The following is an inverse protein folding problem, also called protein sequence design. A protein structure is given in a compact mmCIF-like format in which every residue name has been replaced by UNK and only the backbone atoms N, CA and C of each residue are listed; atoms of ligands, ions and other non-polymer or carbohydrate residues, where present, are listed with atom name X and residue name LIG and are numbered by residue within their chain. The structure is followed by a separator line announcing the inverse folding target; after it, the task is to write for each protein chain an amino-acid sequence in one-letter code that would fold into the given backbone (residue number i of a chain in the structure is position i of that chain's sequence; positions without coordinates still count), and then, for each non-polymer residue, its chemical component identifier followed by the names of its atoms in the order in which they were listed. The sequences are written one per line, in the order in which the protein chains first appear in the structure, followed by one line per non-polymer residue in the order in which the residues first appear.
data_IF_801781579279
#
_entry.id   IF_801781579279
#
_cell.length_a   1.000
_cell.length_b   1.000
_cell.length_c   1.000
_cell.angle_alpha   90.00
_cell.angle_beta   90.00
_cell.angle_gamma   90.00
#
_symmetry.space_group_name_H-M   'P 1'
#
loop_
_entity.id
_entity.type
_entity.pdbx_description
1 polymer ?
#
# COMPACT_ATOMS: atom_id res chain seq x y z
N UNK A 1 -0.11 22.87 32.85
CA UNK A 1 0.53 21.76 33.66
C UNK A 1 0.58 20.70 32.19
N UNK A 2 0.41 20.81 30.87
CA UNK A 2 0.74 20.22 29.68
C UNK A 2 2.74 19.72 29.07
N UNK A 3 3.04 20.43 29.49
CA UNK A 3 4.83 20.86 28.96
C UNK A 3 5.20 19.76 29.99
N UNK A 4 5.37 19.14 31.00
CA UNK A 4 6.02 18.73 31.90
C UNK A 4 6.04 17.29 31.76
N UNK A 5 5.03 16.46 30.75
CA UNK A 5 4.81 15.12 30.44
C UNK A 5 5.57 15.09 29.30
N UNK A 6 5.89 16.30 28.50
CA UNK A 6 6.85 16.38 26.92
C UNK A 6 8.26 16.64 27.24
N UNK A 7 8.79 16.64 28.32
CA UNK A 7 10.03 16.83 28.92
C UNK A 7 10.56 15.39 29.56
N UNK A 8 9.75 15.22 30.25
CA UNK A 8 10.76 13.56 30.42
C UNK A 8 10.31 12.35 29.24
N UNK A 9 9.69 12.78 28.06
CA UNK A 9 9.67 11.62 27.20
C UNK A 9 11.52 11.79 26.23
N UNK A 10 11.42 13.48 26.19
CA UNK A 10 12.43 13.93 25.11
C UNK A 10 14.01 13.77 26.36
N UNK A 11 13.69 13.74 27.60
CA UNK A 11 14.90 12.94 28.06
C UNK A 11 15.27 11.60 27.93
N UNK A 12 14.28 10.89 27.95
CA UNK A 12 14.40 9.65 27.80
C UNK A 12 14.62 9.08 26.15
N UNK A 13 14.35 9.95 25.58
CA UNK A 13 15.27 10.03 23.84
C UNK A 13 16.71 10.32 23.42
N UNK A 14 16.77 10.98 24.51
CA UNK A 14 18.16 11.91 24.42
C UNK A 14 18.92 10.72 25.44
N UNK A 15 18.75 10.14 26.43
CA UNK A 15 19.74 9.32 26.91
C UNK A 15 20.01 7.99 26.18
N UNK A 16 19.04 7.65 25.64
CA UNK A 16 19.50 6.57 24.73
C UNK A 16 20.31 6.62 23.56
N UNK A 17 20.26 8.03 23.02
CA UNK A 17 21.32 8.54 22.11
C UNK A 17 22.85 9.11 22.59
N UNK A 18 22.81 9.35 23.86
CA UNK A 18 24.10 9.54 24.78
C UNK A 18 25.08 8.06 25.02
N UNK A 19 24.53 6.72 25.26
CA UNK A 19 25.11 5.99 26.11
C UNK A 19 25.89 4.61 25.06
N UNK A 20 26.39 5.48 23.27
CA UNK A 20 27.28 4.81 22.96
C UNK A 20 28.96 4.25 23.28
N UNK A 21 28.86 5.01 24.20
CA UNK A 21 30.40 4.84 24.44
C UNK A 21 30.28 4.21 25.67
N UNK A 22 29.67 3.27 26.72
CA UNK A 22 30.33 2.75 27.88
C UNK A 22 29.81 1.17 27.51
N UNK A 23 30.57 0.45 27.93
CA UNK A 23 30.11 -1.45 28.01
C UNK A 23 29.68 -1.17 29.49
N UNK A 24 28.37 -1.81 29.25
CA UNK A 24 27.63 -1.67 30.67
C UNK A 24 27.07 -3.13 30.50
N UNK A 25 27.35 -3.74 30.45
CA UNK A 25 26.95 -5.41 30.75
C UNK A 25 25.90 -5.53 31.63
N UNK A 26 24.89 -5.01 31.38
CA UNK A 26 23.36 -4.84 31.94
C UNK A 26 22.88 -6.03 31.79
N UNK A 27 23.19 -7.13 32.69
CA UNK A 27 21.83 -8.27 31.84
C UNK A 27 20.07 -7.76 32.07
N UNK A 28 20.04 -7.55 31.13
CA UNK A 28 18.49 -6.67 30.91
C UNK A 28 17.75 -8.29 30.22
N UNK A 29 16.54 -8.52 31.50
CA UNK A 29 15.94 -9.28 31.77
C UNK A 29 14.93 -9.11 30.48
N UNK A 30 15.03 -10.27 29.47
CA UNK A 30 14.55 -10.92 28.43
C UNK A 30 13.51 -10.45 28.71
N UNK A 31 12.55 -9.91 28.01
CA UNK A 31 11.13 -9.60 28.00
C UNK A 31 10.66 -10.29 26.93
N UNK A 32 9.68 -11.24 26.56
CA UNK A 32 9.57 -11.82 25.51
C UNK A 32 8.68 -10.55 24.35
N UNK A 33 8.81 -11.10 23.33
CA UNK A 33 8.18 -9.86 22.21
C UNK A 33 6.65 -10.03 22.51
N UNK A 34 6.15 -10.89 22.90
CA UNK A 34 4.69 -10.55 23.19
C UNK A 34 4.46 -9.65 24.09
N UNK A 35 4.71 -9.51 25.76
CA UNK A 35 4.79 -8.45 26.10
C UNK A 35 4.99 -7.07 26.50
N UNK A 36 5.82 -6.92 25.05
CA UNK A 36 6.96 -5.70 24.55
C UNK A 36 5.60 -4.81 24.21
N UNK A 37 4.96 -6.17 23.32
CA UNK A 37 3.41 -5.35 22.26
C UNK A 37 2.36 -5.42 23.07
N UNK A 38 2.31 -6.24 23.70
CA UNK A 38 0.81 -6.10 24.88
C UNK A 38 1.25 -4.32 25.62
N UNK A 39 2.11 -4.00 26.11
CA UNK A 39 2.92 -2.98 26.89
C UNK A 39 2.36 -1.85 26.31
N UNK A 40 2.65 -2.34 24.79
CA UNK A 40 2.80 -0.61 23.99
C UNK A 40 1.07 -0.35 23.49
N UNK A 41 0.34 -1.62 23.62
CA UNK A 41 -0.80 -1.22 22.73
C UNK A 41 -1.68 -0.52 24.58
N UNK A 42 -1.09 -1.48 25.71
CA UNK A 42 -1.85 -1.17 26.87
C UNK A 42 -1.23 0.14 26.95
N UNK A 43 -0.21 0.84 27.27
CA UNK A 43 -0.05 2.40 26.86
C UNK A 43 -0.18 3.17 25.98
N UNK A 44 -0.92 3.29 25.07
CA UNK A 44 -1.39 3.54 23.91
C UNK A 44 -2.96 3.28 24.13
N UNK A 45 -3.38 2.69 24.06
CA UNK A 45 -5.09 2.80 24.52
C UNK A 45 -5.40 3.24 26.04
N UNK A 46 -4.57 3.13 27.32
CA UNK A 46 -5.02 3.86 28.44
C UNK A 46 -4.53 5.85 28.03
N UNK A 47 -3.85 5.78 27.06
CA UNK A 47 -3.71 7.09 27.04
C UNK A 47 -4.71 7.65 26.08
N UNK A 48 -5.14 7.10 25.22
CA UNK A 48 -6.29 7.21 24.23
C UNK A 48 -7.54 6.47 25.05
N UNK A 49 -7.91 6.30 25.57
CA UNK A 49 -9.31 5.77 26.19
C UNK A 49 -10.28 6.95 26.13
N UNK A 50 -10.48 8.57 26.08
CA UNK A 50 -11.06 9.47 26.03
C UNK A 50 -11.44 9.44 24.27
N UNK A 51 -10.88 9.04 23.35
CA UNK A 51 -10.62 9.23 22.08
C UNK A 51 -11.49 8.01 21.41
N UNK A 52 -10.72 7.09 21.98
CA UNK A 52 -10.85 5.67 21.35
C UNK A 52 -12.04 4.31 21.68
N UNK A 53 -12.46 4.91 22.92
CA UNK A 53 -13.55 4.19 23.90
C UNK A 53 -12.71 2.87 24.80
N UNK A 54 -13.67 2.33 25.18
CA UNK A 54 -13.09 1.10 25.77
C UNK A 54 -12.16 0.10 25.49
N UNK A 55 -11.86 -0.44 25.75
CA UNK A 55 -10.98 -1.57 25.31
C UNK A 55 -10.68 -2.50 25.77
N UNK A 56 -10.09 -3.75 25.65
CA UNK A 56 -9.78 -5.06 26.43
C UNK A 56 -8.64 -6.06 25.56
N UNK A 57 -8.67 -7.22 26.11
CA UNK A 57 -7.49 -7.94 25.90
C UNK A 57 -7.97 -9.31 26.35
N UNK A 58 -8.00 -10.00 25.45
CA UNK A 58 -7.83 -11.55 25.43
C UNK A 58 -7.45 -12.65 24.81
N UNK A 59 -6.73 -13.38 25.06
CA UNK A 59 -5.98 -14.27 24.21
C UNK A 59 -5.60 -14.10 23.31
N UNK A 60 -4.43 -13.00 23.48
CA UNK A 60 -3.35 -12.36 22.83
C UNK A 60 -4.04 -11.46 20.93
N UNK A 61 -5.45 -11.17 21.70
CA UNK A 61 -6.35 -10.53 20.85
C UNK A 61 -6.55 -8.83 21.87
N UNK A 62 -5.94 -8.11 20.89
CA UNK A 62 -6.62 -6.57 21.89
C UNK A 62 -7.71 -6.25 20.79
N UNK A 63 -8.70 -5.43 21.39
CA UNK A 63 -10.04 -5.02 21.23
C UNK A 63 -10.45 -3.28 21.61
N UNK A 64 -11.61 -3.08 20.70
CA UNK A 64 -12.60 -1.80 21.58
C UNK A 64 -13.58 -2.14 21.27
N UNK A 65 -14.55 -2.03 22.27
CA UNK A 65 -15.63 -2.27 22.21
C UNK A 65 -17.04 -1.48 22.35
N UNK A 66 -18.15 -1.43 22.38
CA UNK A 66 -19.56 -0.51 22.78
C UNK A 66 -20.53 -1.59 23.62
N UNK A 67 -20.42 -1.11 24.41
CA UNK A 67 -21.51 -1.58 25.50
C UNK A 67 -22.99 -1.22 25.11
N UNK A 68 -23.05 -0.15 24.47
CA UNK A 68 -24.41 0.18 24.00
C UNK A 68 -24.83 -0.53 22.67
N UNK A 69 -24.04 -1.45 22.04
CA UNK A 69 -24.45 -1.95 20.80
C UNK A 69 -23.70 -3.56 20.86
N UNK A 70 -23.21 -3.86 22.02
CA UNK A 70 -22.88 -4.83 22.31
C UNK A 70 -21.98 -5.92 21.66
N UNK A 71 -21.01 -4.82 20.76
CA UNK A 71 -19.98 -5.21 19.35
C UNK A 71 -18.46 -4.86 19.97
N UNK A 72 -17.75 -5.27 19.19
CA UNK A 72 -16.30 -5.28 19.79
C UNK A 72 -15.82 -4.94 17.85
N UNK A 73 -14.47 -3.94 18.44
CA UNK A 73 -13.67 -4.42 16.94
C UNK A 73 -12.51 -4.93 17.36
N UNK A 74 -11.79 -5.69 16.65
CA UNK A 74 -9.98 -6.19 16.67
C UNK A 74 -9.21 -5.43 16.26
N UNK A 75 -8.53 -4.65 17.23
CA UNK A 75 -7.33 -3.79 16.62
C UNK A 75 -5.80 -4.54 16.95
N UNK A 76 -5.67 -5.60 17.66
CA UNK A 76 -4.70 -6.48 17.82
C UNK A 76 -4.72 -7.89 17.83
N UNK A 77 -3.51 -8.56 17.14
CA UNK A 77 -4.29 -9.74 17.03
C UNK A 77 -3.00 -10.85 17.00
N UNK A 78 -3.00 -12.25 17.88
CA UNK A 78 -1.62 -12.91 18.22
C UNK A 78 -0.13 -12.70 17.57
N UNK A 79 0.71 -12.25 18.07
CA UNK A 79 2.04 -11.84 17.63
C UNK A 79 2.68 -13.18 17.41
N UNK A 80 3.07 -14.21 17.57
CA UNK A 80 3.47 -15.67 17.60
C UNK A 80 2.64 -16.61 16.65
N UNK A 81 1.08 -16.62 16.50
CA UNK A 81 0.54 -17.66 16.20
C UNK A 81 0.78 -17.73 14.79
N UNK A 82 1.07 -18.69 13.78
CA UNK A 82 0.80 -18.52 12.29
C UNK A 82 -0.77 -18.59 11.91
N UNK A 83 -1.33 -19.43 12.48
CA UNK A 83 -3.42 -19.22 12.15
C UNK A 83 -3.60 -18.42 13.25
N UNK A 84 -4.03 -17.84 13.02
CA UNK A 84 -5.14 -16.42 14.00
C UNK A 84 -6.66 -16.84 13.45
N UNK A 85 -7.51 -17.47 14.16
CA UNK A 85 -9.06 -17.52 14.32
C UNK A 85 -9.71 -16.42 15.03
N UNK A 86 -9.88 -15.58 14.33
CA UNK A 86 -10.85 -14.00 14.65
C UNK A 86 -12.09 -14.94 15.58
N UNK A 87 -11.81 -14.47 16.88
CA UNK A 87 -13.35 -14.83 17.08
C UNK A 87 -15.19 -14.58 16.64
N UNK A 88 -16.09 -15.18 16.81
CA UNK A 88 -17.29 -14.42 16.50
C UNK A 88 -18.14 -13.72 17.97
N UNK A 89 -17.29 -13.93 18.96
CA UNK A 89 -17.56 -13.06 20.46
C UNK A 89 -16.13 -12.78 21.11
N UNK A 90 -15.79 -11.76 22.26
CA UNK A 90 -14.99 -11.56 22.84
C UNK A 90 -15.50 -10.85 24.06
N UNK A 91 -14.97 -11.07 25.01
CA UNK A 91 -16.16 -11.48 26.17
C UNK A 91 -17.95 -10.34 26.41
N UNK A 92 -18.34 -11.88 25.50
CA UNK A 92 -19.91 -11.63 25.37
C UNK A 92 -20.08 -11.20 24.38
N UNK A 93 -19.57 -9.97 23.64
CA UNK A 93 -19.69 -8.51 22.55
C UNK A 93 -19.54 -9.76 21.17
N UNK A 94 -20.11 -9.19 20.78
CA UNK A 94 -19.57 -9.39 19.38
C UNK A 94 -18.92 -8.70 18.23
N UNK A 95 -17.57 -9.75 18.01
CA UNK A 95 -16.79 -9.02 17.10
C UNK A 95 -17.57 -8.89 15.58
N UNK A 96 -17.76 -7.36 15.14
CA UNK A 96 -18.08 -6.53 13.71
C UNK A 96 -17.10 -6.21 13.05
N UNK A 97 -15.66 -5.65 13.38
CA UNK A 97 -15.09 -4.89 12.68
C UNK A 97 -13.65 -5.69 13.00
N UNK A 98 -12.50 -5.65 12.06
CA UNK A 98 -11.14 -5.76 11.91
C UNK A 98 -10.76 -4.77 11.71
N UNK A 99 -9.59 -4.17 12.60
CA UNK A 99 -9.13 -2.82 12.37
C UNK A 99 -7.69 -2.31 13.03
N UNK A 100 -6.84 -3.50 11.42
CA UNK A 100 -5.12 -3.63 12.06
C UNK A 100 -5.03 -2.48 11.94
N UNK A 101 -4.97 -1.53 11.43
CA UNK A 101 -4.82 0.03 11.32
C UNK A 101 -4.55 0.82 12.09
N UNK A 102 -5.41 0.80 13.24
CA UNK A 102 -5.97 1.88 14.27
C UNK A 102 -4.79 2.17 14.91
N UNK A 103 -4.14 1.18 15.73
CA UNK A 103 -2.64 1.34 16.20
C UNK A 103 -1.50 1.86 15.29
N UNK A 104 -1.49 1.88 14.26
CA UNK A 104 -0.76 2.76 13.36
C UNK A 104 -0.81 4.39 13.07
N UNK A 105 -2.30 4.37 12.57
CA UNK A 105 -2.87 5.97 12.84
C UNK A 105 -2.28 6.44 14.22
N UNK A 106 -2.35 5.86 15.18
CA UNK A 106 -2.34 6.77 16.49
C UNK A 106 -0.28 7.05 17.03
N UNK A 107 0.27 6.15 15.94
CA UNK A 107 1.80 6.71 15.77
C UNK A 107 2.21 7.37 15.01
N UNK A 108 1.18 7.78 13.76
CA UNK A 108 1.23 8.90 12.90
C UNK A 108 1.65 9.97 14.01
N UNK A 109 0.99 10.66 14.83
CA UNK A 109 0.99 12.03 15.41
C UNK A 109 1.68 11.98 16.22
N UNK A 110 2.81 10.94 16.44
CA UNK A 110 4.27 11.23 17.20
C UNK A 110 4.73 10.00 17.73
N UNK A 111 6.56 9.67 17.10
CA UNK A 111 7.24 9.04 17.36
C UNK A 111 7.26 7.35 17.77
N UNK A 112 5.80 6.94 18.10
CA UNK A 112 5.79 5.34 18.46
C UNK A 112 6.21 4.44 16.92
N UNK A 113 6.74 5.04 16.12
CA UNK A 113 7.08 4.35 14.91
C UNK A 113 8.63 3.28 15.73
N UNK A 114 9.65 3.70 16.17
CA UNK A 114 10.33 3.11 16.79
C UNK A 114 10.55 2.48 17.42
N UNK A 115 9.04 1.96 18.39
CA UNK A 115 8.60 1.00 18.97
C UNK A 115 8.29 -0.02 18.80
N UNK A 116 7.98 -0.07 17.59
CA UNK A 116 7.62 -1.10 16.85
C UNK A 116 9.13 -1.82 15.79
N UNK A 117 9.82 -1.62 15.98
CA UNK A 117 11.36 -1.64 15.67
C UNK A 117 12.03 -2.40 16.47
N UNK A 118 12.53 -3.48 16.45
CA UNK A 118 13.56 -3.97 17.57
C UNK A 118 15.25 -3.71 17.10
N UNK A 119 15.54 -2.70 17.43
CA UNK A 119 17.19 -2.03 17.24
C UNK A 119 17.79 -3.11 17.55
N UNK A 120 17.72 -4.01 18.02
CA UNK A 120 18.75 -4.82 18.66
C UNK A 120 18.76 -6.06 17.97
N UNK A 121 17.92 -6.25 17.05
CA UNK A 121 17.48 -7.51 16.37
C UNK A 121 17.50 -6.80 14.57
N UNK A 122 17.22 -5.80 14.58
CA UNK A 122 17.17 -5.18 13.45
C UNK A 122 15.43 -5.52 12.43
N UNK A 123 14.55 -5.95 13.41
CA UNK A 123 13.20 -6.52 12.60
C UNK A 123 12.26 -5.70 13.29
N UNK A 124 11.36 -5.64 12.61
CA UNK A 124 9.81 -5.25 12.87
C UNK A 124 9.09 -6.19 14.10
N UNK A 125 8.61 -5.25 15.08
CA UNK A 125 7.67 -6.20 15.97
C UNK A 125 6.46 -6.75 15.25
N UNK A 126 6.09 -7.64 14.59
CA UNK A 126 5.06 -7.85 13.72
C UNK A 126 4.44 -9.05 14.32
N UNK A 127 3.02 -9.32 13.88
CA UNK A 127 2.23 -10.93 13.88
C UNK A 127 3.11 -11.64 12.95
N UNK A 128 3.45 -12.95 13.80
CA UNK A 128 3.78 -14.34 12.57
C UNK A 128 2.49 -14.56 11.60
N UNK A 129 1.41 -14.13 11.89
CA UNK A 129 0.27 -14.51 11.24
C UNK A 129 0.72 -15.12 9.33
N UNK A 130 0.38 -16.30 9.48
CA UNK A 130 0.26 -16.52 7.90
C UNK A 130 -1.06 -17.11 7.48
N UNK A 131 -1.81 -17.54 8.07
CA UNK A 131 -3.46 -17.80 7.91
C UNK A 131 -4.25 -16.46 8.77
N UNK A 132 -5.05 -15.74 8.37
CA UNK A 132 -6.02 -15.19 9.10
C UNK A 132 -7.59 -15.70 8.57
N UNK A 133 -8.29 -16.40 9.22
CA UNK A 133 -9.82 -17.18 9.78
C UNK A 133 -10.79 -15.98 10.15
N UNK A 134 -11.61 -15.77 9.22
CA UNK A 134 -12.66 -14.56 9.28
C UNK A 134 -13.90 -15.00 9.54
N UNK A 135 -14.51 -14.86 10.99
CA UNK A 135 -15.97 -15.45 11.49
C UNK A 135 -16.70 -14.24 10.23
N UNK A 136 -18.06 -15.21 10.41
CA UNK A 136 -19.42 -14.72 9.79
C UNK A 136 -19.88 -13.22 10.34
N UNK A 137 -19.59 -13.05 11.82
CA UNK A 137 -20.02 -11.82 11.80
C UNK A 137 -19.31 -10.59 11.59
N UNK A 138 -18.22 -10.58 11.03
CA UNK A 138 -17.32 -9.28 10.76
C UNK A 138 -17.82 -8.88 9.55
N UNK A 139 -18.27 -7.46 9.68
CA UNK A 139 -18.97 -6.71 8.56
C UNK A 139 -18.32 -5.99 8.27
N UNK A 140 -16.96 -5.66 8.67
CA UNK A 140 -16.27 -4.76 8.03
C UNK A 140 -14.51 -4.85 8.43
N UNK A 141 -13.70 -4.65 7.36
CA UNK A 141 -12.50 -5.24 7.14
C UNK A 141 -11.53 -3.63 7.02
N UNK A 142 -11.04 -2.82 7.85
CA UNK A 142 -10.47 -2.03 7.54
C UNK A 142 -8.89 -2.16 7.44
N UNK A 143 -8.91 -2.74 5.90
CA UNK A 143 -7.42 -2.60 5.25
C UNK A 143 -6.95 -1.45 4.81
N UNK A 144 -6.63 -0.55 5.52
CA UNK A 144 -6.22 0.93 4.84
C UNK A 144 -6.77 1.40 3.94
N UNK A 145 -7.62 2.54 4.42
CA UNK A 145 -8.29 3.88 3.17
C UNK A 145 -7.20 5.12 3.34
N UNK A 146 -6.35 5.01 2.49
CA UNK A 146 -5.98 5.89 1.64
C UNK A 146 -5.25 6.93 2.26
N UNK A 147 -4.37 7.27 3.46
CA UNK A 147 -3.49 7.72 3.79
C UNK A 147 -2.34 8.10 2.09
N UNK A 148 -2.25 9.94 2.31
CA UNK A 148 -1.33 10.24 1.63
C UNK A 148 -0.18 9.82 1.28
N UNK A 149 0.34 9.24 0.14
CA UNK A 149 1.69 8.60 0.39
C UNK A 149 2.96 9.64 0.80
N UNK A 150 3.13 10.87 1.55
CA UNK A 150 4.52 11.12 1.58
C UNK A 150 5.47 10.75 1.29
N UNK A 151 6.34 10.91 0.83
CA UNK A 151 7.65 10.40 0.37
C UNK A 151 8.62 9.63 1.60
N UNK A 152 8.76 8.22 1.85
CA UNK A 152 9.28 7.50 2.82
C UNK A 152 8.01 6.90 3.71
N UNK A 153 6.98 6.83 3.65
CA UNK A 153 5.96 5.99 4.54
C UNK A 153 5.58 4.86 4.03
N UNK A 154 5.57 4.25 3.23
CA UNK A 154 5.61 2.90 2.66
C UNK A 154 6.26 2.15 3.22
N UNK A 155 7.03 1.89 4.34
CA UNK A 155 7.93 1.25 4.99
C UNK A 155 7.49 0.63 6.12
N UNK A 156 6.27 1.25 7.13
CA UNK A 156 5.99 1.16 8.44
C UNK A 156 4.70 0.83 8.30
N UNK A 157 3.52 0.91 7.16
CA UNK A 157 1.96 0.68 7.61
C UNK A 157 1.56 -0.39 7.20
N UNK A 158 2.23 -1.49 6.58
CA UNK A 158 2.04 -3.16 6.23
C UNK A 158 2.96 -3.97 7.19
N UNK A 159 3.01 -3.40 8.30
CA UNK A 159 4.05 -4.58 8.65
C UNK A 159 3.18 -5.84 9.42
N UNK A 160 1.78 -5.37 10.16
CA UNK A 160 0.99 -6.04 10.65
C UNK A 160 0.45 -7.71 9.54
N UNK A 161 0.56 -7.33 8.32
CA UNK A 161 0.20 -8.84 7.43
C UNK A 161 1.26 -9.57 6.61
N UNK A 162 2.82 -8.75 7.23
CA UNK A 162 3.86 -9.05 6.76
C UNK A 162 4.19 -10.48 6.35
N UNK A 163 3.63 -11.71 7.47
CA UNK A 163 3.78 -12.65 6.57
C UNK A 163 2.61 -13.81 6.08
N UNK A 164 1.17 -12.96 6.12
CA UNK A 164 0.17 -13.22 5.68
C UNK A 164 0.24 -13.86 4.40
N UNK A 165 0.24 -15.30 4.35
CA UNK A 165 -0.28 -16.16 3.10
C UNK A 165 -1.59 -16.52 2.54
N UNK A 166 -2.81 -16.34 3.58
CA UNK A 166 -3.84 -16.28 3.60
C UNK A 166 -5.05 -15.96 4.07
N UNK A 167 -6.08 -15.33 3.18
CA UNK A 167 -7.26 -15.08 4.28
C UNK A 167 -8.28 -16.37 4.05
N UNK A 168 -8.80 -17.13 4.72
CA UNK A 168 -9.95 -17.70 5.04
C UNK A 168 -11.19 -17.10 5.71
N UNK A 169 -12.80 -17.07 4.82
CA UNK A 169 -13.90 -16.70 5.17
C UNK A 169 -14.65 -17.43 5.31
N UNK A 170 -15.33 -17.68 6.72
CA UNK A 170 -16.42 -18.50 6.90
C UNK A 170 -17.33 -18.07 5.92
N UNK A 171 -18.07 -19.48 5.76
CA UNK A 171 -19.26 -19.41 4.32
C UNK A 171 -19.93 -18.60 4.41
N UNK A 172 -21.04 -18.89 5.94
CA UNK A 172 -21.85 -17.49 6.29
C UNK A 172 -21.49 -16.26 6.35
N UNK A 173 -20.44 -15.53 5.92
CA UNK A 173 -20.06 -14.46 6.03
C UNK A 173 -20.81 -13.67 5.30
N UNK A 174 -21.84 -12.63 5.41
CA UNK A 174 -22.40 -12.09 4.28
C UNK A 174 -21.61 -10.62 3.61
N UNK A 175 -20.57 -10.21 3.87
CA UNK A 175 -20.46 -9.15 3.35
C UNK A 175 -18.87 -9.26 3.00
N UNK A 176 -17.93 -10.36 2.91
CA UNK A 176 -16.92 -11.28 2.32
C UNK A 176 -16.99 -12.17 2.17
N UNK A 177 -15.99 -12.69 1.10
CA UNK A 177 -15.73 -13.91 0.62
C UNK A 177 -13.81 -14.40 0.67
N UNK A 178 -13.60 -15.30 0.81
CA UNK A 178 -11.91 -15.70 -0.12
C UNK A 178 -12.21 -16.11 -1.21
N UNK A 179 -11.01 -16.22 -2.17
CA UNK A 179 -11.02 -16.45 -3.88
C UNK A 179 -9.45 -16.92 -3.54
N UNK A 180 -9.44 -18.46 -3.52
CA UNK A 180 -7.89 -18.82 -3.60
C UNK A 180 -7.17 -17.85 -2.84
N UNK A 181 -7.53 -17.41 -1.07
CA UNK A 181 -6.68 -16.67 -0.18
C UNK A 181 -7.07 -15.20 -0.33
N UNK A 182 -7.48 -14.99 -1.21
CA UNK A 182 -7.77 -13.57 -1.47
C UNK A 182 -8.59 -12.99 -0.67
N UNK A 183 -8.71 -12.02 -0.44
CA UNK A 183 -9.98 -11.41 0.33
C UNK A 183 -10.77 -10.69 -0.76
N UNK A 184 -12.45 -10.51 -1.21
CA UNK A 184 -12.97 -10.14 -1.99
C UNK A 184 -14.21 -9.63 -0.88
N UNK A 185 -15.17 -8.90 -1.20
CA UNK A 185 -16.10 -8.32 -1.16
C UNK A 185 -17.06 -9.71 -1.54
N UNK A 186 -18.54 -9.98 -0.89
CA UNK A 186 -19.18 -11.07 -0.94
C UNK A 186 -19.69 -11.32 -2.35
N UNK A 187 -19.84 -10.85 -2.84
CA UNK A 187 -20.13 -10.62 -4.38
C UNK A 187 -19.18 -10.81 -5.40
N UNK A 188 -17.92 -10.58 -4.63
CA UNK A 188 -16.96 -11.14 -5.80
C UNK A 188 -16.61 -10.00 -6.83
N UNK A 189 -17.61 -8.75 -6.62
CA UNK A 189 -16.88 -7.25 -7.68
C UNK A 189 -15.87 -6.51 -6.95
N UNK A 190 -15.26 -6.01 -5.45
CA UNK A 190 -14.74 -5.56 -5.26
C UNK A 190 -13.17 -6.64 -4.78
N UNK A 191 -12.00 -6.89 -5.75
CA UNK A 191 -11.06 -7.21 -4.68
C UNK A 191 -10.50 -6.01 -3.24
N UNK A 192 -10.56 -6.73 -2.44
CA UNK A 192 -9.86 -5.75 -1.32
C UNK A 192 -8.40 -6.07 -1.03
N UNK A 193 -7.97 -7.00 -0.73
CA UNK A 193 -6.40 -7.26 -0.86
C UNK A 193 -5.96 -8.62 -0.76
N UNK A 194 -4.39 -8.67 -1.44
CA UNK A 194 -3.76 -9.76 -1.25
C UNK A 194 -3.12 -10.09 -0.47
N UNK A 195 -2.75 -11.19 0.20
CA UNK A 195 -1.68 -11.23 1.41
C UNK A 195 -0.37 -10.99 0.81
N UNK A 196 0.31 -10.37 1.37
CA UNK A 196 1.45 -9.74 1.58
C UNK A 196 2.53 -11.20 0.66
N UNK A 197 2.89 -12.04 1.47
CA UNK A 197 3.03 -13.49 1.09
C UNK A 197 2.66 -14.49 0.64
N UNK A 198 1.50 -13.96 -0.37
CA UNK A 198 0.72 -14.62 -1.33
C UNK A 198 1.77 -15.47 -1.84
N UNK A 199 1.70 -16.94 -1.80
CA UNK A 199 2.76 -18.14 -2.45
C UNK A 199 2.77 -18.40 -4.11
N UNK A 200 1.51 -17.72 -4.92
CA UNK A 200 1.89 -17.78 -6.33
C UNK A 200 2.51 -16.79 -6.74
N UNK A 201 3.07 -17.21 -7.69
CA UNK A 201 3.78 -15.86 -8.49
C UNK A 201 2.73 -15.26 -9.81
N UNK A 202 1.58 -15.98 -9.88
CA UNK A 202 0.47 -15.19 -10.57
C UNK A 202 -0.50 -15.16 -9.97
N UNK A 203 -0.89 -14.43 -10.16
CA UNK A 203 -2.33 -14.20 -9.98
C UNK A 203 -3.50 -13.36 -10.93
N UNK A 204 -4.34 -14.65 -10.86
CA UNK A 204 -5.45 -14.77 -11.84
C UNK A 204 -6.55 -14.13 -10.88
N UNK A 205 -7.28 -12.86 -11.78
CA UNK A 205 -8.11 -12.20 -10.64
C UNK A 205 -9.19 -12.83 -10.79
N UNK A 206 -10.31 -12.81 -9.86
CA UNK A 206 -11.37 -13.81 -10.26
C UNK A 206 -12.42 -12.88 -11.47
N UNK A 207 -12.78 -13.80 -12.28
CA UNK A 207 -13.74 -13.52 -13.34
C UNK A 207 -15.11 -12.22 -12.83
N UNK A 208 -15.54 -11.76 -13.64
CA UNK A 208 -16.72 -10.94 -12.78
C UNK A 208 -15.85 -9.47 -11.72
N UNK A 209 -14.84 -9.47 -11.30
CA UNK A 209 -14.15 -8.36 -10.21
C UNK A 209 -14.16 -7.26 -11.51
N UNK A 210 -14.78 -6.06 -11.12
CA UNK A 210 -15.51 -4.78 -11.67
C UNK A 210 -14.03 -3.47 -10.68
N UNK A 211 -13.62 -4.15 -9.85
CA UNK A 211 -12.48 -2.77 -9.11
C UNK A 211 -11.63 -3.71 -7.91
N UNK A 212 -10.47 -3.15 -8.55
CA UNK A 212 -9.32 -3.54 -7.79
C UNK A 212 -9.27 -2.38 -6.60
N UNK A 213 -8.68 -3.01 -5.21
CA UNK A 213 -9.01 -1.67 -3.86
C UNK A 213 -7.89 -1.03 -3.80
N UNK A 214 -7.61 0.00 -3.23
CA UNK A 214 -7.11 0.47 -2.88
C UNK A 214 -5.35 -0.14 -2.05
N UNK A 215 -4.61 0.14 -2.42
CA UNK A 215 -3.22 -0.86 -2.04
C UNK A 215 -3.40 -2.47 -2.01
N UNK A 216 -4.49 -2.69 -3.02
CA UNK A 216 -4.76 -4.17 -2.92
C UNK A 216 -3.66 -4.99 -3.01
N UNK A 217 -2.34 -5.01 -4.15
CA UNK A 217 -1.36 -5.59 -4.06
C UNK A 217 0.05 -4.90 -3.60
N UNK A 218 -0.42 -3.82 -2.91
CA UNK A 218 0.90 -3.65 -1.88
C UNK A 218 1.95 -4.70 -1.63
N UNK A 219 3.18 -4.21 -1.80
CA UNK A 219 4.14 -5.21 -1.73
C UNK A 219 4.20 -6.53 -1.40
N UNK A 220 3.24 -6.95 -2.52
CA UNK A 220 3.58 -8.00 -2.85
C UNK A 220 4.95 -8.55 -3.59
N UNK A 221 5.65 -8.33 -3.15
CA UNK A 221 7.36 -9.04 -3.75
C UNK A 221 7.46 -10.57 -4.45
N UNK A 222 6.40 -11.33 -3.94
CA UNK A 222 6.16 -12.92 -4.77
C UNK A 222 5.76 -12.44 -6.27
N UNK A 223 4.72 -11.81 -5.93
CA UNK A 223 3.97 -11.62 -7.23
C UNK A 223 4.39 -11.19 -8.42
N UNK A 224 4.74 -12.24 -9.68
CA UNK A 224 5.47 -11.52 -10.72
C UNK A 224 4.25 -11.55 -11.76
N UNK A 225 3.31 -11.48 -11.39
CA UNK A 225 2.65 -11.87 -12.81
C UNK A 225 0.61 -11.21 -12.49
N UNK A 226 0.21 -10.11 -12.86
CA UNK A 226 -1.10 -10.44 -12.70
C UNK A 226 -1.90 -10.51 -13.82
N UNK A 227 -2.96 -11.06 -14.12
CA UNK A 227 -4.11 -11.09 -14.84
C UNK A 227 -5.54 -10.55 -14.29
N UNK A 228 -5.67 -8.87 -14.65
CA UNK A 228 -6.98 -8.66 -14.70
C UNK A 228 -7.93 -8.74 -16.01
N UNK A 229 -9.00 -9.22 -15.60
CA UNK A 229 -10.27 -9.62 -16.43
C UNK A 229 -10.99 -8.13 -16.43
N UNK A 230 -11.37 -8.11 -18.61
CA UNK A 230 -12.13 -6.85 -19.02
C UNK A 230 -12.66 -6.49 -18.26
N UNK A 231 -13.53 -7.00 -17.50
CA UNK A 231 -14.56 -6.60 -15.99
C UNK A 231 -14.30 -5.31 -15.10
N UNK A 232 -13.03 -5.25 -15.05
CA UNK A 232 -12.01 -4.06 -14.42
C UNK A 232 -12.65 -3.03 -14.93
N UNK A 233 -13.06 -2.54 -14.12
CA UNK A 233 -13.22 -0.64 -14.68
C UNK A 233 -12.61 0.17 -13.66
N UNK A 234 -11.99 0.21 -12.40
CA UNK A 234 -11.74 0.91 -11.65
C UNK A 234 -10.60 -0.08 -10.72
N UNK A 235 -9.18 0.74 -11.22
CA UNK A 235 -7.87 0.49 -10.18
C UNK A 235 -8.31 1.49 -9.31
N UNK A 236 -7.96 1.21 -7.94
CA UNK A 236 -8.41 2.43 -7.01
C UNK A 236 -6.40 3.03 -6.70
N UNK A 237 -6.09 3.80 -6.12
CA UNK A 237 -4.95 4.65 -5.56
C UNK A 237 -4.00 3.58 -4.89
N UNK A 238 -2.65 3.35 -5.17
CA UNK A 238 -1.91 2.65 -4.74
C UNK A 238 -1.30 1.32 -4.73
N UNK A 239 -2.31 0.46 -5.72
CA UNK A 239 -3.00 -0.93 -6.10
C UNK A 239 -2.24 -1.34 -6.22
N UNK A 240 -1.10 -1.03 -6.60
CA UNK A 240 0.34 -2.26 -7.17
C UNK A 240 1.65 -1.54 -6.36
N UNK A 241 1.52 -0.95 -5.59
CA UNK A 241 2.79 0.17 -4.84
C UNK A 241 3.82 -1.07 -4.60
N UNK A 242 5.17 -0.93 -4.94
CA UNK A 242 6.41 -1.32 -3.83
C UNK A 242 6.23 -3.00 -4.13
N UNK A 243 4.92 -3.39 -5.38
CA UNK A 243 5.44 -4.86 -5.61
C UNK A 243 6.40 -4.99 -6.59
N UNK A 244 7.03 -6.36 -6.82
CA UNK A 244 7.98 -7.20 -7.57
C UNK A 244 7.51 -7.85 -9.01
N UNK A 245 6.22 -7.14 -9.55
CA UNK A 245 5.10 -7.51 -10.46
C UNK A 245 5.89 -6.94 -11.45
N UNK A 246 6.56 -8.16 -12.78
CA UNK A 246 6.92 -7.98 -14.01
C UNK A 246 6.14 -7.74 -15.11
N UNK A 247 5.04 -8.20 -15.03
CA UNK A 247 4.17 -8.15 -16.16
C UNK A 247 2.90 -7.76 -15.54
N UNK A 248 1.75 -6.88 -16.28
CA UNK A 248 0.49 -7.04 -15.78
C UNK A 248 -0.97 -6.80 -17.07
N UNK A 249 -1.26 -7.78 -17.21
CA UNK A 249 -2.69 -7.70 -18.19
C UNK A 249 -3.60 -6.35 -17.94
N UNK A 250 -3.08 -5.53 -18.54
CA UNK A 250 -4.56 -4.40 -18.20
C UNK A 250 -5.98 -4.75 -18.99
N UNK A 251 -6.41 -4.45 -18.01
CA UNK A 251 -8.20 -4.45 -18.98
C UNK A 251 -8.30 -3.09 -19.47
N UNK A 252 -9.22 -3.94 -21.32
CA UNK A 252 -8.88 -2.72 -21.91
C UNK A 252 -10.08 -1.75 -22.33
N UNK A 253 -10.95 -1.49 -20.70
CA UNK A 253 -12.19 -1.12 -20.87
C UNK A 253 -12.13 -0.22 -19.28
N UNK A 254 -10.88 -0.03 -18.83
CA UNK A 254 -10.59 0.76 -17.30
C UNK A 254 -11.39 2.41 -17.50
N UNK A 255 -12.07 2.78 -16.58
CA UNK A 255 -12.40 3.90 -16.53
C UNK A 255 -11.64 4.83 -15.89
N UNK A 256 -10.97 4.36 -14.68
CA UNK A 256 -10.49 4.93 -13.43
C UNK A 256 -8.72 4.42 -13.33
N UNK A 257 -7.48 4.71 -13.05
CA UNK A 257 -6.42 4.44 -12.99
C UNK A 257 -6.50 5.20 -11.41
N UNK A 258 -6.07 5.10 -10.21
CA UNK A 258 -6.04 5.72 -8.95
C UNK A 258 -4.39 6.13 -9.32
N UNK A 259 -3.95 7.54 -8.25
CA UNK A 259 -2.68 7.88 -8.19
C UNK A 259 -1.53 6.83 -7.75
N UNK A 260 -0.15 7.03 -8.05
CA UNK A 260 0.39 5.76 -8.04
C UNK A 260 0.16 4.48 -7.48
N UNK A 261 -0.63 4.31 -8.97
CA UNK A 261 -1.18 2.92 -8.65
C UNK A 261 -0.05 1.90 -9.03
N UNK A 262 1.04 1.93 -9.41
CA UNK A 262 2.69 1.39 -9.99
C UNK A 262 3.33 1.73 -9.61
N UNK A 263 3.53 3.28 -8.44
CA UNK A 263 4.55 3.23 -7.53
C UNK A 263 5.68 2.46 -7.14
N UNK A 264 7.04 2.68 -7.57
CA UNK A 264 7.76 1.49 -7.23
C UNK A 264 8.08 -0.19 -7.51
N UNK A 265 6.93 0.22 -8.27
CA UNK A 265 6.71 -0.98 -9.20
C UNK A 265 8.31 -2.00 -10.62
N UNK A 266 8.03 -2.95 -10.62
CA UNK A 266 9.27 -3.68 -10.71
C UNK A 266 8.82 -3.73 -12.29
N UNK A 267 7.76 -3.40 -12.72
CA UNK A 267 7.47 -3.57 -14.23
C UNK A 267 8.63 -3.10 -15.33
N UNK A 268 9.07 -3.21 -16.93
CA UNK A 268 9.95 -3.78 -17.87
C UNK A 268 9.17 -2.77 -18.59
N UNK A 269 7.51 -3.15 -18.85
CA UNK A 269 6.66 -2.88 -20.04
C UNK A 269 5.25 -2.83 -19.70
N UNK A 270 4.46 -1.51 -19.92
CA UNK A 270 2.84 -1.92 -19.59
C UNK A 270 2.38 -0.66 -20.82
N UNK A 271 0.98 -1.42 -20.98
CA UNK A 271 0.29 -1.11 -21.77
C UNK A 271 -0.80 -0.61 -21.27
N UNK A 272 -1.51 0.99 -21.27
CA UNK A 272 -2.38 1.39 -20.43
C UNK A 272 -3.71 1.61 -21.94
N UNK A 273 -4.86 1.14 -21.04
CA UNK A 273 -6.00 1.47 -21.76
C UNK A 273 -7.14 2.01 -21.19
N UNK A 274 -7.80 2.48 -21.97
CA UNK A 274 -9.55 2.97 -21.48
C UNK A 274 -9.53 4.28 -20.90
N UNK A 275 -10.42 4.76 -20.79
CA UNK A 275 -10.46 6.91 -20.58
C UNK A 275 -9.86 7.18 -19.08
N UNK A 276 -8.69 7.19 -18.83
CA UNK A 276 -7.62 7.05 -17.58
C UNK A 276 -7.42 8.63 -17.91
N UNK A 277 -6.92 9.15 -16.49
CA UNK A 277 -5.67 9.78 -16.53
C UNK A 277 -4.69 9.18 -15.51
N UNK A 278 -3.64 9.67 -15.90
CA UNK A 278 -1.95 9.36 -14.88
C UNK A 278 -1.78 10.50 -14.25
N UNK A 279 -1.68 9.77 -12.89
CA UNK A 279 -0.78 10.72 -11.69
C UNK A 279 0.11 9.92 -11.35
N UNK A 280 1.35 10.31 -11.09
CA UNK A 280 2.22 9.79 -10.08
C UNK A 280 2.51 8.08 -10.32
N UNK A 281 1.75 7.81 -11.49
CA UNK A 281 1.60 6.41 -11.52
C UNK A 281 2.62 5.50 -11.50
N UNK A 282 3.70 5.67 -12.23
CA UNK A 282 4.79 4.87 -12.42
C UNK A 282 6.08 5.56 -12.05
N UNK A 283 5.73 6.90 -10.51
CA UNK A 283 6.94 7.21 -10.15
C UNK A 283 7.50 6.06 -9.59
N UNK A 284 9.25 6.13 -9.53
CA UNK A 284 10.10 5.47 -8.81
C UNK A 284 10.04 4.10 -9.36
N UNK A 285 9.57 3.90 -10.40
CA UNK A 285 9.58 2.59 -11.28
C UNK A 285 11.13 2.49 -11.81
N UNK A 286 12.10 1.81 -11.63
CA UNK A 286 13.86 1.76 -11.41
C UNK A 286 13.85 0.88 -12.77
N UNK A 287 12.85 0.48 -13.32
CA UNK A 287 12.98 -1.40 -13.96
C UNK A 287 12.04 -0.72 -15.31
N UNK A 288 11.32 0.64 -15.02
CA UNK A 288 10.61 0.76 -16.21
C UNK A 288 11.46 1.16 -17.37
N UNK A 289 11.02 0.48 -18.95
CA UNK A 289 11.75 0.85 -19.74
C UNK A 289 10.45 1.65 -20.70
N UNK A 290 9.53 0.68 -20.89
CA UNK A 290 8.38 1.06 -22.11
C UNK A 290 7.40 1.00 -21.85
N UNK A 291 6.33 2.41 -22.06
CA UNK A 291 4.80 2.50 -21.78
C UNK A 291 4.34 3.22 -23.12
N UNK A 292 2.91 2.37 -22.96
CA UNK A 292 2.14 1.84 -24.36
C UNK A 292 0.95 2.76 -24.19
N UNK A 293 0.53 3.93 -24.07
CA UNK A 293 -0.97 4.85 -23.60
C UNK A 293 -1.75 4.39 -25.21
N UNK A 294 -2.60 3.82 -25.13
CA UNK A 294 -3.85 3.49 -26.04
C UNK A 294 -4.36 4.70 -26.46
N UNK A 295 -5.07 4.64 -27.50
CA UNK A 295 -6.51 5.75 -27.50
C UNK A 295 -7.65 5.48 -26.60
N UNK A 296 -8.08 6.49 -25.72
CA UNK A 296 -8.56 7.00 -24.60
C UNK A 296 -7.92 7.35 -23.15
N UNK A 297 -6.90 6.82 -23.27
CA UNK A 297 -5.91 7.81 -22.01
C UNK A 297 -6.17 9.48 -22.46
N UNK A 298 -6.46 9.84 -21.38
CA UNK A 298 -6.91 11.39 -21.26
C UNK A 298 -6.02 12.30 -20.88
N UNK A 299 -5.05 11.93 -20.22
CA UNK A 299 -4.12 12.81 -19.35
C UNK A 299 -3.11 12.09 -18.79
N UNK A 300 -1.80 13.06 -19.02
CA UNK A 300 -0.76 12.90 -18.30
C UNK A 300 -0.58 13.81 -17.50
N UNK A 301 -0.88 13.54 -15.78
CA UNK A 301 -0.88 14.41 -14.72
C UNK A 301 0.92 14.90 -14.49
N UNK A 302 0.74 15.24 -13.21
CA UNK A 302 2.29 15.30 -13.00
C UNK A 302 2.83 14.08 -12.25
N UNK A 303 4.03 14.52 -12.20
CA UNK A 303 5.24 12.91 -11.64
C UNK A 303 4.88 11.41 -11.87
N UNK A 304 4.18 11.36 -12.86
CA UNK A 304 4.06 9.88 -13.77
C UNK A 304 5.57 9.06 -13.88
N UNK A 305 6.45 9.53 -14.31
CA UNK A 305 7.62 9.27 -14.56
C UNK A 305 8.78 9.24 -14.06
N UNK A 306 8.74 10.26 -12.78
CA UNK A 306 9.85 10.58 -11.72
C UNK A 306 10.63 9.93 -11.58
N UNK A 307 12.04 9.27 -11.34
CA UNK A 307 12.46 8.52 -11.20
C UNK A 307 12.72 7.24 -11.70
N UNK A 308 12.84 6.91 -13.11
CA UNK A 308 12.56 6.01 -14.14
C UNK A 308 13.84 6.08 -14.90
N UNK A 309 14.68 5.82 -14.14
CA UNK A 309 15.74 5.83 -15.26
C UNK A 309 16.49 4.96 -16.48
N UNK A 310 15.50 3.59 -16.13
CA UNK A 310 15.97 2.73 -17.10
C UNK A 310 14.54 3.14 -18.23
N UNK A 311 13.59 4.35 -18.44
CA UNK A 311 12.59 4.69 -19.48
C UNK A 311 13.48 4.90 -21.18
N UNK A 312 12.85 4.67 -21.97
CA UNK A 312 13.46 4.48 -23.16
C UNK A 312 12.58 4.73 -24.45
N UNK A 313 11.40 4.44 -23.99
CA UNK A 313 10.03 4.79 -24.88
C UNK A 313 8.82 4.66 -24.38
N UNK A 314 8.03 5.86 -24.98
CA UNK A 314 6.28 6.04 -24.31
C UNK A 314 5.77 6.42 -25.49
N UNK A 315 4.64 5.66 -25.85
CA UNK A 315 4.07 5.90 -26.61
C UNK A 315 2.55 6.49 -26.12
N UNK A 316 2.21 8.01 -27.01
CA UNK A 316 1.34 8.71 -26.61
C UNK A 316 0.23 8.96 -28.07
N UNK A 317 -0.91 7.99 -27.86
CA UNK A 317 -2.38 8.63 -28.57
C UNK A 317 -2.42 9.78 -28.79
N UNK A 318 -2.82 9.99 -30.49
CA UNK A 318 -3.39 11.75 -30.65
C UNK A 318 -4.31 12.62 -29.64
N UNK A 319 -4.74 11.96 -28.75
CA UNK A 319 -5.84 12.37 -27.78
C UNK A 319 -5.73 13.13 -27.11
N UNK A 320 -4.29 12.89 -26.36
CA UNK A 320 -3.81 13.92 -25.00
C UNK A 320 -3.16 15.41 -25.79
N UNK A 321 -3.72 16.44 -25.28
CA UNK A 321 -3.51 17.91 -25.51
C UNK A 321 -2.42 17.96 -24.33
N UNK A 322 -1.68 19.79 -24.57
CA UNK A 322 -0.66 19.79 -24.11
C UNK A 322 0.32 19.19 -22.89
N UNK A 323 0.61 18.29 -23.60
CA UNK A 323 1.99 17.27 -22.82
C UNK A 323 3.00 18.18 -22.43
N UNK A 324 3.54 18.73 -23.80
CA UNK A 324 4.91 19.34 -23.74
C UNK A 324 4.98 21.01 -22.62
N UNK A 325 3.61 21.34 -22.17
CA UNK A 325 3.87 22.25 -20.86
C UNK A 325 4.37 21.64 -19.84
N UNK A 326 3.48 20.50 -19.60
CA UNK A 326 3.96 19.75 -18.79
C UNK A 326 5.10 18.59 -18.37
N UNK A 327 6.07 18.38 -19.38
CA UNK A 327 7.04 17.86 -19.60
C UNK A 327 8.16 17.37 -18.11
N UNK A 328 8.44 19.27 -17.84
CA UNK A 328 9.32 19.07 -16.22
C UNK A 328 8.29 18.32 -15.23
N UNK A 329 7.10 18.76 -15.14
CA UNK A 329 6.52 17.76 -14.07
C UNK A 329 6.22 16.42 -13.93
N UNK A 330 5.93 15.99 -15.45
CA UNK A 330 5.48 14.92 -15.81
C UNK A 330 7.10 13.71 -15.48
N UNK A 331 8.02 14.35 -16.01
CA UNK A 331 9.43 13.24 -15.35
C UNK A 331 10.38 14.30 -14.27
N UNK A 332 10.13 15.19 -13.32
CA UNK A 332 11.14 15.88 -12.65
C UNK A 332 10.20 16.22 -11.41
N UNK A 333 11.41 15.77 -10.23
CA UNK A 333 10.67 16.36 -9.00
C UNK A 333 11.94 16.62 -8.06
N UNK A 334 12.44 17.65 -7.67
CA UNK A 334 13.54 18.24 -6.54
C UNK A 334 14.69 17.38 -7.34
N UNK A 335 15.20 17.46 -8.37
CA UNK A 335 16.31 17.11 -8.55
C UNK A 335 16.50 15.40 -8.83
N UNK A 336 15.24 14.82 -8.74
CA UNK A 336 15.12 13.30 -9.40
C UNK A 336 14.69 13.71 -11.06
N UNK A 337 14.84 13.16 -12.11
CA UNK A 337 14.67 13.44 -12.97
C UNK A 337 15.03 12.18 -13.87
N UNK A 338 14.13 11.70 -14.92
CA UNK A 338 14.86 10.89 -16.17
C UNK A 338 15.69 11.46 -16.91
N UNK A 339 16.38 10.53 -17.45
CA UNK A 339 17.60 10.73 -18.17
C UNK A 339 17.18 11.64 -19.38
N UNK A 340 16.37 12.08 -20.13
CA UNK A 340 15.43 13.17 -20.98
C UNK A 340 16.06 12.57 -22.11
N UNK A 341 17.08 12.85 -22.56
CA UNK A 341 17.97 13.03 -23.71
C UNK A 341 17.75 11.34 -24.16
N UNK A 342 17.64 9.97 -23.73
CA UNK A 342 17.44 8.75 -23.35
C UNK A 342 16.12 8.24 -24.18
N UNK A 343 14.88 9.40 -24.07
CA UNK A 343 13.88 8.72 -23.93
C UNK A 343 13.22 9.11 -25.75
N UNK A 344 12.43 7.97 -26.11
CA UNK A 344 11.97 8.29 -27.20
C UNK A 344 10.43 8.37 -27.00
N UNK A 345 9.71 9.48 -28.08
CA UNK A 345 8.42 9.66 -27.75
C UNK A 345 7.81 9.07 -29.28
N UNK A 346 6.60 8.35 -29.18
CA UNK A 346 6.49 7.59 -29.98
C UNK A 346 4.64 8.43 -30.00
N UNK A 347 4.54 9.05 -31.36
CA UNK A 347 2.88 9.46 -31.25
C UNK A 347 2.21 9.34 -32.58
N UNK A 348 0.96 10.01 -33.26
CA UNK A 348 0.89 9.93 -34.54
C UNK A 348 1.66 11.13 -35.31
N UNK A 349 1.36 11.35 -36.33
CA UNK A 349 1.81 12.86 -37.09
C UNK A 349 1.07 13.93 -37.13
N UNK A 350 -0.09 13.32 -36.77
CA UNK A 350 -1.00 14.58 -36.53
C UNK A 350 -1.50 15.13 -35.41
N UNK A 351 -0.45 14.47 -34.34
CA UNK A 351 -0.66 14.84 -32.97
C UNK A 351 0.32 16.13 -32.73
N UNK A 352 -0.12 16.60 -31.52
CA UNK A 352 0.23 18.02 -30.76
C UNK A 352 1.96 17.71 -30.70
N UNK A 353 2.52 16.72 -29.78
CA UNK A 353 3.47 16.34 -29.43
C UNK A 353 4.70 16.02 -30.80
N UNK A 354 3.94 15.37 -32.08
CA UNK A 354 4.69 15.73 -33.53
C UNK A 354 5.03 17.33 -33.50
N UNK A 355 3.56 18.17 -33.69
CA UNK A 355 3.82 19.34 -33.93
C UNK A 355 5.48 20.58 -33.06
N UNK A 356 5.31 19.71 -31.75
CA UNK A 356 5.95 20.21 -30.69
C UNK A 356 7.36 19.78 -30.81
N UNK A 357 8.11 18.49 -31.85
CA UNK A 357 9.13 18.00 -31.96
C UNK A 357 10.32 18.72 -31.73
N UNK A 358 10.02 20.09 -32.92
CA UNK A 358 11.48 20.73 -32.69
C UNK A 358 11.88 21.54 -31.70
N UNK A 359 10.76 21.49 -31.06
CA UNK A 359 11.12 22.27 -29.46
C UNK A 359 10.99 21.17 -27.94
N UNK A 360 10.95 20.01 -28.31
CA UNK A 360 11.11 18.85 -27.05
C UNK A 360 12.51 18.33 -27.72
N UNK A 361 13.00 18.23 -29.04
CA UNK A 361 14.28 17.84 -29.21
C UNK A 361 15.40 19.00 -28.80
N UNK A 362 15.26 20.10 -28.71
CA UNK A 362 16.17 21.47 -28.47
C UNK A 362 16.15 21.60 -26.72
N UNK A 363 14.88 21.62 -26.33
CA UNK A 363 14.51 22.32 -25.04
C UNK A 363 15.25 20.73 -23.85
N UNK A 364 14.97 19.72 -24.69
CA UNK A 364 14.86 18.27 -23.78
C UNK A 364 15.81 17.16 -24.09
N UNK A 365 16.35 17.51 -25.55
CA UNK A 365 17.03 16.15 -25.75
C UNK A 365 15.94 15.11 -26.30
N UNK A 366 14.73 15.18 -26.16
CA UNK A 366 13.57 14.01 -26.74
C UNK A 366 13.71 13.81 -27.93
N UNK A 367 13.61 12.45 -28.67
CA UNK A 367 13.63 11.92 -29.39
C UNK A 367 12.07 11.61 -29.79
N UNK A 368 11.08 12.97 -30.91
CA UNK A 368 10.06 11.82 -31.88
C UNK A 368 9.80 11.62 -32.76
N UNK A 369 9.15 10.04 -32.63
CA UNK A 369 8.96 9.36 -33.75
C UNK A 369 7.75 8.82 -34.20
N UNK A 370 7.04 9.28 -35.51
CA UNK A 370 6.39 8.66 -35.91
C UNK A 370 5.50 7.47 -35.86
N UNK A 371 4.42 7.01 -35.43
CA UNK A 371 3.72 5.84 -35.28
C UNK A 371 3.10 5.81 -36.49
N UNK A 372 2.39 5.06 -37.05
CA UNK A 372 1.34 4.86 -37.88
C UNK A 372 -0.25 4.87 -37.26
#
# INVERSE_FOLDING_TARGET
MKWKNYLLLAVFCALVAVSSSVTVHAQRDYVPVDDRYLTLFQKFFTMKEAECGKWGQKNGFTYLYSEKNNTAKIVGIPMDQKIVNVPEKIDGKTVTKIDLYDVFRASEQQDYRYELYDVEEGTWLVPKVEILNIPKTVKLIDAYEGGSLNEGYCKGMQSFLMHLKKFNVASGNRWYRSYKGILYTKNGKKLITVPRKYTAKTVKVKKGTTKIADSAFSFCTNIKKVILPDTVKVIEQNAFVCCSLNYIRMPRRLKELGGSAFHESALKKITVYGKVELNGTFKYCKKLKTVVLKKGVKKLGEYVFIDCPKLRSVTVPKGIKNLWLYIDSIFYYRGLKCNLSNITIKTPKNSEMYKERKFLKKRYKIKVKVIK
#
